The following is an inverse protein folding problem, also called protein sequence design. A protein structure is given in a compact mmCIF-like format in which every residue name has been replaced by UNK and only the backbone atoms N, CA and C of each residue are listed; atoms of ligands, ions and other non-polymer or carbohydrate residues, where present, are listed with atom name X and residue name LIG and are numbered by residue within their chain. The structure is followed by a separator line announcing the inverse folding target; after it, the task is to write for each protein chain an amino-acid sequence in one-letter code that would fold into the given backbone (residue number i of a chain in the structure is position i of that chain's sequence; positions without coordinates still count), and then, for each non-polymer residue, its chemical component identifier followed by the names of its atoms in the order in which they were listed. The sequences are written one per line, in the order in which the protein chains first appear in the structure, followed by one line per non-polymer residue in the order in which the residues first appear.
data_IF_945431863294
#
_entry.id   IF_945431863294
#
_cell.length_a   1.000
_cell.length_b   1.000
_cell.length_c   1.000
_cell.angle_alpha   90.00
_cell.angle_beta   90.00
_cell.angle_gamma   90.00
#
_symmetry.space_group_name_H-M   'P 1'
#
loop_
_entity.id
_entity.type
_entity.pdbx_description
1 polymer ?
#
# COMPACT_ATOMS: atom_id res chain seq x y z
N UNK A 1 -20.84 3.89 18.32
CA UNK A 1 -19.81 2.61 17.44
C UNK A 1 -19.11 3.15 16.76
N UNK A 2 -17.87 3.36 16.57
CA UNK A 2 -17.79 3.95 14.94
C UNK A 2 -18.22 2.90 13.88
N UNK A 3 -18.06 3.23 12.66
CA UNK A 3 -18.97 2.41 11.99
C UNK A 3 -18.11 1.60 11.20
N UNK A 4 -16.52 1.85 10.75
CA UNK A 4 -15.23 1.23 10.03
C UNK A 4 -14.27 0.83 11.34
N UNK A 5 -13.98 -0.48 11.13
CA UNK A 5 -12.53 -1.17 11.48
C UNK A 5 -11.31 -0.22 11.34
N UNK A 6 -11.39 -0.21 9.95
CA UNK A 6 -10.29 0.44 9.25
C UNK A 6 -10.59 0.83 8.15
N UNK A 7 -10.53 2.45 8.18
CA UNK A 7 -10.18 3.01 6.91
C UNK A 7 -8.57 3.19 6.25
N UNK A 8 -8.32 2.26 5.46
CA UNK A 8 -6.91 2.83 4.44
C UNK A 8 -7.17 3.69 3.55
N UNK A 9 -6.14 4.62 3.24
CA UNK A 9 -5.83 5.39 2.25
C UNK A 9 -4.62 4.89 1.01
N UNK A 10 -4.42 4.61 -0.45
CA UNK A 10 -3.43 4.76 -0.73
C UNK A 10 -3.79 4.28 -2.52
N UNK A 11 -2.41 3.86 -3.41
CA UNK A 11 -2.82 3.59 -4.83
C UNK A 11 -4.17 3.07 -5.07
N UNK A 12 -4.85 3.18 -5.43
CA UNK A 12 -6.11 2.23 -6.18
C UNK A 12 -5.63 1.32 -7.36
N UNK A 13 -4.79 0.76 -7.50
CA UNK A 13 -4.36 -0.07 -8.75
C UNK A 13 -4.73 -1.68 -8.91
N UNK A 14 -4.91 -1.75 -10.57
CA UNK A 14 -5.07 -2.98 -11.11
C UNK A 14 -4.53 -3.74 -11.56
N UNK A 15 -4.49 -4.95 -10.64
CA UNK A 15 -3.44 -6.25 -10.93
C UNK A 15 -3.59 -6.76 -12.30
N UNK A 16 -2.89 -6.61 -13.32
CA UNK A 16 -2.84 -7.77 -14.37
C UNK A 16 -1.88 -8.29 -14.84
N UNK A 17 -1.93 -9.66 -14.36
CA UNK A 17 -1.47 -10.86 -13.91
C UNK A 17 -1.18 -11.45 -15.32
N UNK A 18 -0.11 -12.31 -15.61
CA UNK A 18 0.09 -12.80 -17.15
C UNK A 18 1.43 -13.89 -16.56
N UNK A 19 0.93 -14.92 -16.72
CA UNK A 19 2.62 -15.98 -17.15
C UNK A 19 3.53 -15.84 -18.37
N UNK A 20 4.53 -16.03 -18.03
CA UNK A 20 5.40 -15.26 -18.98
C UNK A 20 6.52 -16.37 -18.67
N UNK A 21 7.17 -16.33 -20.34
CA UNK A 21 8.66 -16.85 -19.93
C UNK A 21 9.39 -15.76 -20.18
N UNK A 22 11.45 -15.96 -19.21
CA UNK A 22 12.02 -15.66 -19.49
C UNK A 22 12.70 -14.64 -20.30
N UNK A 23 12.35 -15.78 -22.04
CA UNK A 23 12.69 -15.14 -22.85
C UNK A 23 11.69 -14.18 -23.33
N UNK A 24 10.15 -13.90 -23.22
CA UNK A 24 9.61 -13.16 -22.91
C UNK A 24 9.73 -11.43 -22.57
N UNK A 25 10.67 -12.17 -21.00
CA UNK A 25 10.61 -10.70 -19.96
C UNK A 25 12.32 -9.99 -21.14
N UNK A 26 12.99 -10.82 -21.65
CA UNK A 26 14.26 -10.16 -22.05
C UNK A 26 13.88 -9.51 -23.53
N UNK A 27 13.17 -10.10 -24.10
CA UNK A 27 12.31 -9.19 -25.22
C UNK A 27 11.72 -8.17 -25.13
N UNK A 28 10.53 -8.05 -24.14
CA UNK A 28 10.14 -6.68 -23.62
C UNK A 28 10.83 -5.86 -23.23
N UNK A 29 12.36 -6.00 -22.75
CA UNK A 29 13.43 -5.42 -21.46
C UNK A 29 12.74 -5.50 -20.24
N UNK A 30 12.01 -6.42 -19.64
CA UNK A 30 11.52 -6.39 -18.03
C UNK A 30 12.61 -6.62 -16.97
N UNK A 31 12.90 -6.27 -16.54
CA UNK A 31 14.07 -6.72 -15.23
C UNK A 31 13.02 -7.87 -14.60
N UNK A 32 13.61 -8.74 -14.11
CA UNK A 32 12.83 -9.73 -13.52
C UNK A 32 12.84 -9.79 -11.96
N UNK A 33 11.67 -9.80 -11.29
CA UNK A 33 11.86 -10.22 -9.95
C UNK A 33 12.11 -8.76 -9.31
N UNK A 34 11.49 -7.47 -10.06
CA UNK A 34 11.39 -6.46 -9.56
C UNK A 34 10.17 -5.60 -9.82
N UNK A 35 10.05 -4.43 -8.95
CA UNK A 35 9.03 -3.52 -9.24
C UNK A 35 9.25 -2.37 -9.76
N UNK A 36 9.20 -1.84 -10.99
CA UNK A 36 9.54 -0.93 -11.53
C UNK A 36 8.22 0.05 -12.25
N UNK A 37 8.50 1.50 -11.73
CA UNK A 37 7.60 2.63 -12.55
C UNK A 37 8.02 2.77 -13.39
N UNK A 38 6.70 2.49 -14.46
CA UNK A 38 6.33 3.06 -15.74
C UNK A 38 5.66 4.12 -16.41
N UNK A 39 6.20 4.74 -17.60
CA UNK A 39 5.26 5.78 -18.26
C UNK A 39 3.94 5.20 -18.93
N UNK A 40 2.95 5.93 -19.33
CA UNK A 40 2.18 5.59 -20.04
C UNK A 40 2.18 4.27 -21.06
N UNK A 41 2.81 5.17 -22.26
CA UNK A 41 3.55 4.54 -23.47
C UNK A 41 4.05 2.92 -23.38
N UNK A 42 4.94 2.97 -22.32
CA UNK A 42 5.48 1.70 -22.16
C UNK A 42 4.16 0.22 -21.04
N UNK A 43 3.12 1.42 -20.57
CA UNK A 43 2.24 0.49 -19.61
C UNK A 43 1.46 -0.29 -21.22
N UNK A 44 0.89 0.91 -21.85
CA UNK A 44 0.31 0.19 -23.35
C UNK A 44 0.85 -0.85 -23.79
N UNK A 45 2.34 -0.31 -24.39
CA UNK A 45 2.74 -1.64 -25.03
C UNK A 45 3.11 -2.82 -24.15
N UNK A 46 3.26 -2.62 -23.00
CA UNK A 46 3.14 -4.25 -21.87
C UNK A 46 1.60 -4.79 -21.59
N UNK A 47 0.84 -4.05 -21.69
CA UNK A 47 -0.58 -4.53 -21.70
C UNK A 47 -1.04 -4.97 -22.89
N UNK A 48 -0.52 -4.73 -24.05
CA UNK A 48 -1.00 -4.90 -25.58
C UNK A 48 0.15 -6.43 -25.52
N UNK A 49 0.29 -6.65 -25.33
CA UNK A 49 1.57 -7.77 -25.16
C UNK A 49 1.43 -9.34 -24.53
N UNK A 50 0.26 -8.83 -23.53
CA UNK A 50 0.42 -9.81 -22.36
C UNK A 50 -1.24 -10.45 -22.88
N UNK A 51 -1.27 -11.86 -22.78
CA UNK A 51 -1.98 -13.02 -23.44
C UNK A 51 -2.57 -13.77 -21.80
N UNK A 52 -3.84 -14.29 -22.19
CA UNK A 52 -4.34 -14.82 -20.68
C UNK A 52 -4.39 -14.08 -19.68
N UNK A 53 -4.58 -12.68 -19.59
CA UNK A 53 -4.67 -11.65 -18.60
C UNK A 53 -6.20 -12.07 -17.60
N UNK A 54 -5.41 -12.17 -16.08
CA UNK A 54 -5.71 -12.07 -15.11
C UNK A 54 -5.79 -10.41 -14.81
N UNK A 55 -7.10 -10.19 -14.10
CA UNK A 55 -7.10 -8.42 -13.26
C UNK A 55 -7.22 -8.94 -11.85
N UNK A 56 -6.99 -8.36 -10.87
CA UNK A 56 -6.90 -8.43 -9.26
C UNK A 56 -7.61 -6.92 -9.23
N UNK A 57 -8.14 -6.68 -7.94
CA UNK A 57 -7.89 -5.65 -7.60
C UNK A 57 -6.25 -5.22 -6.61
N UNK A 58 -5.59 -4.85 -6.87
CA UNK A 58 -4.57 -4.36 -5.80
C UNK A 58 -4.13 -3.02 -5.59
N UNK A 59 -2.80 -2.74 -5.03
CA UNK A 59 -2.29 -1.84 -3.98
C UNK A 59 -1.83 -2.18 -2.73
N UNK A 60 -1.11 -1.63 -1.63
CA UNK A 60 -0.52 -2.56 -0.64
C UNK A 60 -1.39 -2.33 0.53
N UNK A 61 -2.06 -0.92 0.76
CA UNK A 61 -3.26 -1.04 2.12
C UNK A 61 -4.84 -1.88 1.14
N UNK A 62 -4.56 -1.73 0.33
CA UNK A 62 -6.22 -2.04 -0.56
C UNK A 62 -6.33 -3.65 -0.11
N UNK A 63 -5.11 -4.57 -0.35
CA UNK A 63 -4.82 -5.65 -0.31
C UNK A 63 -5.13 -5.93 1.35
N UNK A 64 -4.40 -5.10 2.37
CA UNK A 64 -4.10 -5.60 3.92
C UNK A 64 -6.22 -5.21 4.02
N UNK A 65 -6.32 -3.92 3.65
CA UNK A 65 -7.99 -3.84 3.64
C UNK A 65 -8.92 -4.89 3.14
N UNK A 66 -8.59 -5.65 2.10
CA UNK A 66 -9.21 -6.65 1.47
C UNK A 66 -9.19 -8.06 2.08
N UNK A 67 -8.17 -8.22 2.81
CA UNK A 67 -7.78 -9.26 3.98
C UNK A 67 -8.81 -9.13 4.82
N UNK A 68 -8.75 -7.74 6.17
CA UNK A 68 -9.60 -7.89 6.82
C UNK A 68 -10.99 -7.63 7.01
N UNK A 69 -11.58 -6.91 5.34
CA UNK A 69 -13.08 -7.44 5.17
C UNK A 69 -13.54 -9.06 5.24
N UNK A 70 -12.26 -9.68 4.71
CA UNK A 70 -12.67 -11.29 4.27
C UNK A 70 -12.82 -12.12 5.79
N UNK A 71 -11.80 -11.50 6.78
CA UNK A 71 -11.80 -12.09 8.25
C UNK A 71 -13.46 -11.13 9.02
N UNK A 72 -13.80 -10.69 8.10
CA UNK A 72 -15.43 -9.73 8.68
C UNK A 72 -15.47 -9.09 9.96
N UNK A 73 -14.15 -7.87 9.16
CA UNK A 73 -14.03 -6.73 9.60
C UNK A 73 -14.52 -5.56 8.53
N UNK A 74 -15.22 -4.41 9.58
CA UNK A 74 -15.60 -3.33 8.24
C UNK A 74 -14.48 -2.45 7.81
N UNK A 75 -14.48 -2.27 6.77
CA UNK A 75 -13.38 -1.71 6.00
C UNK A 75 -13.64 -1.21 5.12
N UNK A 76 -12.94 0.75 5.00
CA UNK A 76 -12.90 1.17 3.61
C UNK A 76 -11.78 1.69 3.25
N UNK A 77 -11.99 1.75 1.84
CA UNK A 77 -10.67 2.60 1.28
C UNK A 77 -10.85 3.59 0.77
N UNK A 78 -9.84 4.44 0.84
CA UNK A 78 -9.93 6.22 0.05
C UNK A 78 -8.79 5.65 -1.29
N UNK A 79 -9.40 5.61 -2.24
CA UNK A 79 -8.56 5.94 -3.45
C UNK A 79 -9.26 6.75 -4.96
N UNK A 80 -7.93 6.60 -5.70
CA UNK A 80 -8.36 7.45 -7.00
C UNK A 80 -8.55 6.46 -8.09
N UNK A 81 -9.72 6.18 -8.88
CA UNK A 81 -9.41 5.85 -10.18
C UNK A 81 -10.85 6.68 -11.04
N UNK A 82 -10.58 6.49 -11.84
CA UNK A 82 -10.86 7.28 -13.39
C UNK A 82 -12.12 6.24 -13.95
N UNK A 83 -13.07 6.79 -14.01
CA UNK A 83 -14.80 5.99 -14.14
C UNK A 83 -14.26 5.58 -15.95
N UNK A 84 -13.48 4.09 -16.02
CA UNK A 84 -12.92 3.71 -17.32
C UNK A 84 -13.27 2.05 -16.42
N UNK A 85 -13.29 1.43 -17.64
CA UNK A 85 -13.08 -0.18 -17.53
C UNK A 85 -12.71 -0.69 -16.07
N UNK A 86 -11.50 -0.22 -15.92
CA UNK A 86 -10.69 -0.72 -14.64
C UNK A 86 -10.90 -0.54 -13.51
N UNK A 87 -11.04 0.90 -13.63
CA UNK A 87 -12.02 1.64 -12.42
C UNK A 87 -13.02 1.75 -11.83
N UNK A 88 -14.50 0.76 -12.66
CA UNK A 88 -15.34 0.27 -12.29
C UNK A 88 -14.85 -1.15 -12.08
N UNK A 89 -14.12 -1.58 -12.39
CA UNK A 89 -14.10 -3.03 -12.10
C UNK A 89 -13.57 -3.26 -10.77
N UNK A 90 -12.41 -1.92 -10.61
CA UNK A 90 -11.53 -1.85 -9.42
C UNK A 90 -12.50 -1.47 -7.76
N UNK A 91 -13.47 -0.87 -8.10
CA UNK A 91 -14.70 -0.12 -7.37
C UNK A 91 -15.25 -1.28 -6.70
N UNK A 92 -15.99 -2.34 -7.74
CA UNK A 92 -16.62 -3.34 -8.08
C UNK A 92 -16.28 -4.53 -6.74
N UNK A 93 -14.66 -4.68 -7.24
CA UNK A 93 -13.54 -5.61 -6.42
C UNK A 93 -13.68 -5.58 -5.05
N UNK A 94 -13.06 -4.28 -4.89
CA UNK A 94 -13.19 -3.70 -3.74
C UNK A 94 -14.69 -4.38 -2.93
N UNK A 95 -15.74 -3.86 -3.13
CA UNK A 95 -16.99 -3.88 -2.55
C UNK A 95 -17.54 -5.50 -2.12
N UNK A 96 -17.25 -6.24 -3.81
CA UNK A 96 -17.24 -7.59 -3.80
C UNK A 96 -16.11 -8.34 -2.32
N UNK A 97 -15.21 -7.64 -2.29
CA UNK A 97 -13.69 -8.51 -1.18
C UNK A 97 -14.23 -7.94 0.24
N UNK A 98 -15.72 -7.16 1.01
CA UNK A 98 -16.26 -6.71 2.10
C UNK A 98 -15.39 -5.22 2.32
N UNK A 99 -14.84 -4.21 1.31
CA UNK A 99 -14.37 -3.16 1.77
C UNK A 99 -15.17 -2.22 0.67
N UNK A 100 -15.51 -1.44 1.74
CA UNK A 100 -16.35 0.05 0.96
C UNK A 100 -15.32 0.92 0.03
N UNK A 101 -15.75 0.89 -1.02
CA UNK A 101 -14.95 1.95 -1.77
C UNK A 101 -15.24 3.29 -2.01
N UNK A 102 -15.10 4.30 -1.45
CA UNK A 102 -15.23 5.62 -0.72
C UNK A 102 -15.41 6.82 -1.89
N UNK A 103 -14.57 6.54 -2.78
CA UNK A 103 -14.32 7.56 -3.45
C UNK A 103 -15.49 6.91 -5.10
N UNK A 104 -16.32 7.70 -5.58
CA UNK A 104 -16.59 7.87 -6.66
C UNK A 104 -15.64 7.99 -7.72
N UNK A 105 -15.52 6.45 -8.73
CA UNK A 105 -14.91 7.07 -9.99
C UNK A 105 -14.79 8.37 -10.57
N UNK A 106 -13.48 9.07 -11.23
CA UNK A 106 -13.44 10.32 -11.27
C UNK A 106 -13.88 10.24 -13.14
N UNK A 107 -14.87 11.22 -13.09
CA UNK A 107 -15.23 11.44 -14.68
C UNK A 107 -14.61 12.11 -15.45
N UNK A 108 -14.12 12.44 -16.20
CA UNK A 108 -13.31 13.39 -17.69
C UNK A 108 -12.43 13.60 -17.23
N UNK A 109 -11.50 12.31 -16.04
CA UNK A 109 -9.93 12.57 -16.21
C UNK A 109 -9.47 12.23 -16.96
N UNK A 110 -8.13 12.78 -17.22
CA UNK A 110 -7.08 12.78 -18.39
C UNK A 110 -6.39 11.68 -18.23
N UNK A 111 -6.29 11.02 -17.07
CA UNK A 111 -5.02 9.94 -16.70
C UNK A 111 -5.97 8.86 -16.03
N UNK A 112 -5.73 7.42 -16.60
CA UNK A 112 -6.39 6.60 -17.11
C UNK A 112 -6.51 5.83 -15.48
N UNK A 113 -7.13 4.46 -14.86
CA UNK A 113 -6.83 4.06 -13.89
C UNK A 113 -5.51 3.52 -13.79
N UNK A 114 -5.01 3.45 -12.48
CA UNK A 114 -3.63 2.58 -12.29
C UNK A 114 -3.75 1.02 -12.59
N UNK A 115 -2.64 0.61 -13.27
CA UNK A 115 -1.82 -0.62 -13.47
C UNK A 115 -0.81 -1.17 -13.01
N UNK A 116 -0.86 -2.24 -12.97
CA UNK A 116 0.51 -3.04 -12.30
C UNK A 116 0.29 -4.06 -13.45
N UNK A 117 1.35 -3.95 -14.68
CA UNK A 117 1.45 -5.33 -15.40
C UNK A 117 2.38 -6.68 -14.38
N UNK A 118 1.82 -7.36 -14.51
CA UNK A 118 2.26 -8.70 -13.83
C UNK A 118 2.80 -9.96 -14.40
N UNK A 119 4.08 -10.41 -14.53
CA UNK A 119 4.57 -11.48 -15.19
C UNK A 119 5.07 -12.15 -14.21
N UNK A 120 4.45 -13.45 -14.05
CA UNK A 120 5.01 -14.36 -13.16
C UNK A 120 5.90 -15.58 -14.16
N UNK A 121 6.90 -15.72 -14.08
CA UNK A 121 7.56 -16.52 -14.91
C UNK A 121 7.62 -18.04 -13.99
N UNK A 122 8.32 -19.16 -14.53
CA UNK A 122 7.90 -20.44 -14.35
C UNK A 122 8.47 -20.79 -13.05
N UNK A 123 9.44 -20.79 -12.52
CA UNK A 123 9.98 -20.07 -11.10
C UNK A 123 9.34 -19.73 -10.02
N UNK A 124 8.08 -18.70 -10.31
CA UNK A 124 7.12 -18.30 -9.31
C UNK A 124 7.57 -16.84 -9.35
N UNK A 125 8.56 -16.35 -9.88
CA UNK A 125 9.09 -15.15 -9.54
C UNK A 125 8.04 -13.62 -10.24
N UNK A 126 7.59 -12.75 -9.96
CA UNK A 126 6.84 -11.92 -10.10
C UNK A 126 7.77 -10.52 -10.39
N UNK A 127 7.76 -10.08 -11.78
CA UNK A 127 8.04 -9.00 -12.66
C UNK A 127 7.08 -7.69 -12.88
N UNK A 128 7.07 -6.99 -11.75
CA UNK A 128 5.78 -5.78 -11.48
C UNK A 128 6.38 -4.58 -12.13
N UNK A 129 5.44 -3.98 -13.17
CA UNK A 129 5.76 -3.27 -14.19
C UNK A 129 4.19 -1.72 -14.00
N UNK A 130 4.49 -0.93 -12.86
CA UNK A 130 3.16 -0.13 -12.17
C UNK A 130 3.28 1.20 -12.92
N UNK A 131 2.24 1.55 -13.96
CA UNK A 131 1.09 2.58 -14.13
C UNK A 131 0.13 3.20 -13.21
N UNK A 132 0.53 4.42 -12.10
CA UNK A 132 0.32 4.76 -11.68
C UNK A 132 -1.31 5.60 -12.13
N UNK A 133 -1.08 6.40 -13.36
CA UNK A 133 -2.31 7.06 -13.55
C UNK A 133 -2.69 7.99 -12.57
N UNK A 134 -4.33 7.91 -12.98
CA UNK A 134 -4.88 8.91 -11.98
C UNK A 134 -4.43 8.77 -9.94
N UNK A 135 -4.18 7.44 -9.80
CA UNK A 135 -3.99 7.16 -8.62
C UNK A 135 -2.66 8.38 -7.59
N UNK A 136 -2.16 8.36 -8.65
CA UNK A 136 -0.69 9.37 -8.29
C UNK A 136 -1.49 10.92 -7.92
N UNK A 137 -3.10 11.15 -8.42
CA UNK A 137 -3.32 12.60 -8.34
C UNK A 137 -4.44 12.93 -7.12
N UNK A 138 -4.35 11.35 -5.86
CA UNK A 138 -5.04 11.34 -5.19
C UNK A 138 -4.58 12.56 -4.47
N UNK A 139 -5.03 13.34 -3.29
CA UNK A 139 -5.16 14.31 -2.99
C UNK A 139 -6.01 14.79 -1.58
N UNK A 140 -6.09 15.65 -1.12
CA UNK A 140 -7.14 16.01 0.00
C UNK A 140 -8.29 16.32 0.23
N UNK A 141 -8.93 16.87 -1.23
CA UNK A 141 -10.02 16.73 -2.18
C UNK A 141 -10.85 15.32 -2.12
N UNK A 142 -9.76 14.16 -2.14
CA UNK A 142 -10.53 13.19 -2.03
C UNK A 142 -11.36 12.43 -0.21
N UNK A 143 -10.33 12.83 0.45
CA UNK A 143 -10.65 12.71 1.58
C UNK A 143 -11.69 13.20 2.72
N UNK A 144 -13.02 12.04 2.76
CA UNK A 144 -13.68 12.28 3.45
C UNK A 144 -13.49 12.69 5.34
N UNK A 145 -13.55 13.51 5.62
CA UNK A 145 -13.39 13.83 6.84
C UNK A 145 -14.64 13.10 8.05
N UNK A 146 -15.65 12.98 7.10
CA UNK A 146 -16.90 12.04 8.19
C UNK A 146 -16.53 10.62 7.85
N UNK A 147 -15.83 9.61 6.90
CA UNK A 147 -15.54 8.42 6.81
C UNK A 147 -14.51 8.48 7.82
N UNK A 148 -12.96 9.37 7.98
CA UNK A 148 -12.27 9.25 8.76
C UNK A 148 -12.78 9.34 10.42
N UNK A 149 -13.61 10.19 10.41
CA UNK A 149 -14.50 10.30 12.08
C UNK A 149 -14.97 9.08 12.42
N UNK A 150 -15.64 8.05 11.14
CA UNK A 150 -16.35 7.33 11.89
C UNK A 150 -15.35 5.96 12.02
N UNK A 151 -14.09 5.90 11.54
CA UNK A 151 -13.06 5.05 11.62
C UNK A 151 -12.13 4.81 13.28
N UNK A 152 -11.96 3.74 13.52
CA UNK A 152 -11.53 3.14 14.32
C UNK A 152 -10.17 3.25 14.59
N UNK A 153 -9.29 3.00 13.18
CA UNK A 153 -8.09 3.23 12.75
C UNK A 153 -7.72 3.42 11.32
N UNK A 154 -6.86 4.44 11.03
CA UNK A 154 -6.83 4.97 9.61
C UNK A 154 -5.48 4.43 9.17
N UNK A 155 -5.35 3.72 8.31
CA UNK A 155 -4.08 3.13 7.38
C UNK A 155 -3.76 3.96 6.42
N UNK A 156 -2.20 4.53 6.59
CA UNK A 156 -1.63 5.34 4.96
C UNK A 156 -1.22 4.04 4.32
N UNK A 157 -0.88 4.31 3.38
CA UNK A 157 0.50 3.83 2.40
C UNK A 157 1.77 5.10 1.70
N UNK A 158 2.74 4.14 2.37
CA UNK A 158 4.11 5.07 2.23
C UNK A 158 4.45 5.47 0.92
N UNK A 159 3.93 4.86 0.09
CA UNK A 159 3.96 5.27 -1.67
C UNK A 159 3.72 6.17 -1.94
N UNK A 160 2.31 6.61 -1.63
CA UNK A 160 1.56 8.18 -1.94
C UNK A 160 2.83 9.48 -1.29
N UNK A 161 3.82 9.38 -0.50
CA UNK A 161 4.43 10.33 -0.31
C UNK A 161 5.30 10.73 -1.23
N UNK A 162 5.68 10.44 -2.73
CA UNK A 162 6.10 11.14 -3.57
C UNK A 162 5.37 12.04 -4.54
N UNK A 163 4.24 12.09 -3.93
CA UNK A 163 3.37 13.40 -4.28
C UNK A 163 2.99 14.31 -3.07
N UNK A 164 3.44 15.53 -2.94
CA UNK A 164 3.27 16.55 -1.85
C UNK A 164 1.30 16.24 -1.47
N UNK A 165 0.68 16.18 -2.57
CA UNK A 165 -0.77 16.00 -2.11
C UNK A 165 -1.53 14.85 -1.42
N UNK A 166 -0.35 13.85 -1.72
CA UNK A 166 -0.58 12.43 -0.90
C UNK A 166 -0.26 12.67 0.50
N UNK A 167 1.09 13.28 0.58
CA UNK A 167 0.94 13.97 1.79
C UNK A 167 0.17 14.35 2.74
N UNK A 168 -0.65 15.48 1.57
CA UNK A 168 -1.38 16.49 2.56
C UNK A 168 -2.91 15.63 2.62
N UNK A 169 -2.93 14.69 1.82
CA UNK A 169 -4.34 13.68 2.25
C UNK A 169 -4.23 12.58 3.85
N UNK A 170 -3.35 12.48 3.67
CA UNK A 170 -2.39 11.36 4.96
C UNK A 170 -2.53 12.74 6.53
N UNK A 171 -2.18 13.66 6.33
CA UNK A 171 -2.62 14.02 7.33
C UNK A 171 -3.86 14.72 7.68
N UNK A 172 -4.61 15.17 6.66
CA UNK A 172 -6.09 15.82 6.83
C UNK A 172 -6.67 14.28 7.56
N UNK A 173 -6.64 13.08 6.94
CA UNK A 173 -6.99 11.76 6.80
C UNK A 173 -6.61 11.50 8.99
N UNK A 174 -5.42 11.59 8.81
CA UNK A 174 -4.85 11.21 10.56
C UNK A 174 -6.10 11.79 11.28
N UNK A 175 -5.92 13.17 11.37
CA UNK A 175 -5.89 14.21 12.25
C UNK A 175 -7.52 14.23 12.33
N UNK A 176 -8.35 13.98 11.09
CA UNK A 176 -9.49 13.78 11.35
C UNK A 176 -10.22 12.50 12.13
N UNK A 177 -9.77 11.46 11.97
CA UNK A 177 -9.85 10.24 12.72
C UNK A 177 -9.51 10.10 14.13
N UNK A 178 -8.17 10.85 14.04
CA UNK A 178 -7.47 11.16 16.12
C UNK A 178 -8.93 12.18 16.72
N UNK A 179 -8.93 12.99 15.77
CA UNK A 179 -10.04 13.86 16.47
C UNK A 179 -11.43 13.62 16.92
N UNK A 180 -11.76 12.47 16.65
CA UNK A 180 -12.79 11.42 17.07
C UNK A 180 -12.32 10.38 17.96
N UNK A 181 -11.01 10.30 18.86
CA UNK A 181 -10.62 9.17 19.80
C UNK A 181 -10.02 7.75 18.57
N UNK A 182 -9.98 8.15 17.33
CA UNK A 182 -9.41 6.76 16.78
C UNK A 182 -8.26 6.88 16.89
N UNK A 183 -7.18 6.17 15.96
CA UNK A 183 -6.10 5.76 15.90
C UNK A 183 -5.19 5.83 14.22
N UNK A 184 -3.88 6.51 14.10
CA UNK A 184 -3.74 6.67 12.44
C UNK A 184 -2.27 5.83 12.66
N UNK A 185 -2.03 5.30 11.65
CA UNK A 185 -0.59 4.80 10.96
C UNK A 185 -0.22 4.73 10.02
N UNK A 186 0.66 3.98 9.76
CA UNK A 186 0.99 4.06 8.02
C UNK A 186 1.83 2.67 7.97
N UNK A 187 1.73 1.96 6.75
CA UNK A 187 2.82 0.80 6.29
C UNK A 187 3.99 1.68 5.50
N UNK A 188 5.37 1.44 5.64
CA UNK A 188 6.22 2.51 5.03
C UNK A 188 6.53 2.29 3.58
N UNK A 189 6.27 0.78 3.35
CA UNK A 189 6.25 0.51 1.95
C UNK A 189 6.79 -0.21 1.12
N UNK A 190 8.44 0.91 0.98
CA UNK A 190 9.56 -0.15 0.69
C UNK A 190 10.92 1.07 1.23
N UNK A 191 11.69 0.23 0.98
CA UNK A 191 13.57 1.42 1.48
C UNK A 191 13.79 2.78 0.67
N UNK A 192 13.51 2.45 -0.77
CA UNK A 192 13.61 3.24 -1.50
C UNK A 192 12.51 4.18 -1.27
N UNK A 193 11.74 4.24 -0.97
CA UNK A 193 10.27 5.40 -0.53
C UNK A 193 10.51 5.93 0.65
N UNK A 194 11.59 5.33 1.46
CA UNK A 194 12.04 6.24 2.82
C UNK A 194 13.02 6.77 2.82
N UNK A 195 14.29 6.43 1.61
CA UNK A 195 15.15 6.94 1.40
C UNK A 195 15.27 9.11 0.41
N UNK A 196 14.20 8.60 -0.32
CA UNK A 196 13.62 9.54 -0.58
C UNK A 196 13.05 10.69 0.14
N UNK A 197 11.90 10.18 1.16
CA UNK A 197 11.07 11.35 1.97
C UNK A 197 11.59 10.79 3.35
N UNK A 198 12.79 10.16 3.55
CA UNK A 198 12.81 10.36 5.45
C UNK A 198 12.30 10.95 6.43
N UNK A 199 12.84 12.74 5.70
CA UNK A 199 12.62 13.34 7.28
C UNK A 199 11.05 13.48 7.40
N UNK A 200 10.47 13.32 6.26
CA UNK A 200 8.74 13.54 6.05
C UNK A 200 8.29 12.80 7.43
N UNK A 201 8.89 11.21 6.25
CA UNK A 201 8.31 10.06 7.05
C UNK A 201 8.58 9.99 8.80
N UNK A 202 10.23 10.52 9.18
CA UNK A 202 9.85 10.82 10.86
C UNK A 202 9.18 11.73 11.59
N UNK A 203 9.26 13.02 10.22
CA UNK A 203 8.19 14.09 11.10
C UNK A 203 6.49 13.69 11.38
N UNK A 204 6.12 12.85 10.64
CA UNK A 204 4.90 12.34 10.32
C UNK A 204 4.77 10.92 11.42
N UNK A 205 5.28 10.33 11.28
CA UNK A 205 5.32 8.81 12.62
C UNK A 205 5.23 9.71 13.76
N UNK A 206 6.43 11.04 14.49
CA UNK A 206 6.39 11.21 15.55
C UNK A 206 5.25 12.25 15.89
N UNK A 207 4.67 12.94 15.09
CA UNK A 207 3.48 14.09 15.38
C UNK A 207 1.99 13.48 14.96
N UNK A 208 1.96 12.86 13.90
CA UNK A 208 0.49 12.54 13.34
C UNK A 208 0.39 10.76 13.57
N UNK A 209 1.10 10.42 13.93
CA UNK A 209 1.10 8.79 14.04
C UNK A 209 0.90 8.41 15.27
N UNK A 210 0.10 7.04 15.34
CA UNK A 210 -0.02 6.16 16.89
C UNK A 210 0.72 5.20 16.69
N UNK A 211 1.07 4.80 15.32
CA UNK A 211 1.54 3.16 15.05
C UNK A 211 2.43 3.09 13.47
N UNK A 212 3.03 2.46 13.25
CA UNK A 212 4.09 1.90 12.12
C UNK A 212 4.16 0.59 12.04
N UNK A 213 3.94 -0.12 10.42
CA UNK A 213 4.21 -1.00 10.12
C UNK A 213 5.25 -1.24 9.13
N UNK A 214 5.96 -2.08 9.28
CA UNK A 214 7.26 -1.67 8.29
C UNK A 214 7.89 -3.33 8.14
N UNK A 215 8.83 -3.66 7.42
CA UNK A 215 9.37 -4.55 7.57
C UNK A 215 11.25 -3.95 7.86
N UNK A 216 12.22 -5.01 8.04
CA UNK A 216 13.01 -4.71 8.55
C UNK A 216 14.32 -3.91 7.57
N UNK A 217 14.51 -4.31 6.42
CA UNK A 217 15.06 -3.27 5.69
C UNK A 217 14.17 -1.45 5.68
N UNK A 218 12.87 -1.88 5.88
CA UNK A 218 12.27 -0.54 5.59
C UNK A 218 12.33 0.00 6.70
N UNK A 219 12.22 -0.35 8.47
CA UNK A 219 12.76 0.25 9.35
C UNK A 219 14.13 0.85 9.58
N UNK A 220 15.10 -0.24 8.84
CA UNK A 220 16.59 -0.22 9.02
C UNK A 220 16.47 1.47 8.58
N UNK A 221 15.79 1.38 7.08
CA UNK A 221 16.39 2.82 6.42
C UNK A 221 16.28 3.72 6.60
N UNK A 222 14.58 4.30 7.75
CA UNK A 222 14.79 5.30 8.56
C UNK A 222 15.41 5.83 9.00
N UNK A 223 16.54 5.11 9.54
CA UNK A 223 17.69 5.62 10.59
C UNK A 223 19.32 5.13 9.88
N UNK A 224 18.90 4.94 8.69
CA UNK A 224 20.40 4.78 7.95
C UNK A 224 21.30 3.81 8.79
N UNK A 225 21.34 2.76 9.43
CA UNK A 225 21.52 1.62 9.78
C UNK A 225 21.18 0.42 9.66
N UNK A 226 22.20 -0.44 9.42
CA UNK A 226 22.18 -1.74 9.32
C UNK A 226 21.84 -2.97 10.42
N UNK A 227 22.05 -2.01 11.28
CA UNK A 227 21.57 -2.79 12.97
C UNK A 227 19.93 -2.54 13.19
N UNK A 228 19.21 -3.48 13.26
CA UNK A 228 17.80 -3.67 13.31
C UNK A 228 17.17 -3.42 14.78
N UNK A 229 18.22 -3.79 16.17
CA UNK A 229 17.95 -3.47 17.30
C UNK A 229 17.68 -2.05 17.57
N UNK A 230 18.85 -1.54 16.97
CA UNK A 230 19.04 0.40 16.70
C UNK A 230 18.04 0.67 16.39
N UNK A 231 17.36 0.36 14.95
CA UNK A 231 16.53 0.96 14.36
C UNK A 231 15.12 0.93 15.26
N UNK A 232 14.54 -0.61 15.35
CA UNK A 232 13.49 -0.90 16.31
C UNK A 232 13.38 0.15 17.29
N UNK A 233 14.38 0.12 18.36
CA UNK A 233 14.93 1.03 19.61
C UNK A 233 13.89 2.50 19.21
N UNK A 234 14.78 3.30 18.21
CA UNK A 234 14.43 4.71 17.63
C UNK A 234 13.26 4.79 16.84
N UNK A 235 12.89 3.44 16.54
CA UNK A 235 11.65 3.82 15.86
C UNK A 235 10.15 4.07 17.44
N UNK A 236 10.69 3.16 18.62
CA UNK A 236 9.68 3.11 19.86
C UNK A 236 9.74 3.93 20.36
N UNK A 237 11.23 5.37 20.51
CA UNK A 237 11.28 6.46 20.63
C UNK A 237 10.32 7.47 20.67
N UNK A 238 9.55 7.79 19.01
CA UNK A 238 9.12 8.65 18.46
C UNK A 238 7.46 7.69 18.17
N UNK A 239 7.28 6.27 18.32
CA UNK A 239 5.96 6.23 18.10
C UNK A 239 5.65 4.44 19.02
N UNK A 240 4.23 4.94 19.32
CA UNK A 240 3.48 4.06 20.55
C UNK A 240 3.73 3.12 20.04
N UNK A 241 3.50 2.03 18.70
CA UNK A 241 3.39 0.70 18.23
C UNK A 241 4.08 1.10 17.59
N UNK A 242 5.48 -0.09 17.46
CA UNK A 242 5.53 -0.34 15.96
C UNK A 242 5.67 -2.23 15.86
N UNK A 243 5.60 -2.19 14.85
CA UNK A 243 5.24 -3.25 14.09
C UNK A 243 6.16 -3.55 13.06
N UNK A 244 7.39 -5.04 13.12
CA UNK A 244 8.48 -4.95 12.25
C UNK A 244 8.14 -7.17 11.48
N UNK A 245 7.83 -6.64 10.55
CA UNK A 245 8.11 -8.24 9.54
C UNK A 245 9.23 -8.34 9.31
N UNK A 246 9.41 -9.85 9.52
CA UNK A 246 10.99 -10.41 9.34
C UNK A 246 10.93 -11.79 8.10
N UNK A 247 9.95 -11.75 7.46
CA UNK A 247 9.90 -12.78 6.74
C UNK A 247 9.96 -13.72 7.34
N UNK A 248 10.42 -14.90 7.36
CA UNK A 248 10.92 -16.15 7.72
C UNK A 248 10.87 -16.55 9.52
N UNK A 249 11.48 -15.27 9.49
CA UNK A 249 11.75 -15.43 11.38
C UNK A 249 10.56 -14.20 11.69
N UNK A 250 9.31 -14.63 11.72
CA UNK A 250 8.40 -13.50 12.08
C UNK A 250 8.05 -11.91 11.95
N UNK A 251 7.73 -11.91 13.42
CA UNK A 251 7.11 -10.44 13.57
C UNK A 251 7.53 -9.80 14.88
N UNK A 252 8.38 -8.94 15.16
CA UNK A 252 8.91 -7.88 16.10
C UNK A 252 7.68 -6.89 16.47
N UNK A 253 7.16 -7.26 17.73
CA UNK A 253 6.12 -6.01 18.25
C UNK A 253 6.45 -5.05 18.93
N UNK A 254 6.43 -3.75 19.07
CA UNK A 254 6.98 -3.04 20.14
C UNK A 254 5.55 -2.23 20.94
N UNK A 255 5.02 -1.94 22.01
CA UNK A 255 4.33 -1.48 22.29
C UNK A 255 4.26 -0.74 23.57
N UNK A 256 4.55 0.34 23.89
CA UNK A 256 4.75 0.84 25.22
C UNK A 256 6.38 0.55 26.06
N UNK A 257 7.03 0.76 25.00
CA UNK A 257 8.61 0.29 25.71
C UNK A 257 8.33 -1.16 26.15
N UNK A 258 7.22 -2.58 25.77
CA UNK A 258 7.15 -3.72 25.79
C UNK A 258 7.34 -4.53 24.56
N UNK A 259 8.67 -5.70 24.15
CA UNK A 259 8.59 -5.98 22.77
C UNK A 259 7.59 -7.47 23.09
N UNK A 260 7.18 -8.03 21.60
CA UNK A 260 6.96 -9.36 22.01
C UNK A 260 7.61 -9.84 20.52
N UNK A 261 8.18 -10.74 20.22
CA UNK A 261 8.52 -11.78 19.06
C UNK A 261 7.50 -12.84 18.67
N UNK A 262 6.95 -12.91 18.05
CA UNK A 262 6.06 -13.76 16.78
C UNK A 262 6.78 -14.64 16.22
N UNK A 263 7.17 -15.97 16.50
CA UNK A 263 7.19 -16.73 15.13
C UNK A 263 6.29 -17.35 14.38
N UNK A 264 6.82 -17.64 13.32
CA UNK A 264 6.22 -18.33 12.15
C UNK A 264 6.17 -19.79 12.03
N UNK A 265 5.48 -20.00 11.35
CA UNK A 265 5.38 -21.99 11.27
C UNK A 265 6.08 -21.93 10.05
N UNK A 266 7.32 -22.54 9.92
CA UNK A 266 7.72 -23.06 8.62
C UNK A 266 7.35 -23.66 7.49
N UNK A 267 6.94 -22.96 6.56
CA UNK A 267 5.76 -23.64 5.12
C UNK A 267 7.03 -23.39 3.99
N UNK A 268 6.11 -24.31 3.01
CA UNK A 268 7.00 -24.25 1.59
C UNK A 268 5.94 -23.22 0.84
N UNK A 269 6.46 -21.78 0.31
CA UNK A 269 5.34 -20.80 -0.23
C UNK A 269 5.16 -21.83 -1.51
N UNK A 270 3.64 -21.42 -2.24
CA UNK A 270 3.70 -22.34 -3.16
C UNK A 270 3.42 -21.00 -4.54
N UNK A 271 3.59 -20.03 -3.97
CA UNK A 271 3.88 -18.36 -4.65
C UNK A 271 4.41 -17.48 -3.69
N UNK A 272 4.94 -16.02 -4.19
CA UNK A 272 5.47 -15.18 -3.32
C UNK A 272 4.77 -13.82 -3.90
#
# INVERSE_FOLDING_TARGET
MKKYKVVGIGNAVVDVISQSSDTFLQRMGIEKGIMQLIEKERAEALYDAMENRVQAAGGAVANTLAGLGALGLETAFVGRVRDDALGQFYAQAMQEGGTDFVNPPVQDAHLPTSRSMIFTSADGERSMNTYLGISAELGPEDVSSSVAKEAEYVFLEGYLFDKDKGKQAFVELSRACRSAGGKAGIAISDPFCVERHRADFLNLIEHELDYVIGNDAEIKSLFETDDLETALAKTAEICELVVCTRGGEGVSVIAKGARVDVPVDEITPVDA
#
